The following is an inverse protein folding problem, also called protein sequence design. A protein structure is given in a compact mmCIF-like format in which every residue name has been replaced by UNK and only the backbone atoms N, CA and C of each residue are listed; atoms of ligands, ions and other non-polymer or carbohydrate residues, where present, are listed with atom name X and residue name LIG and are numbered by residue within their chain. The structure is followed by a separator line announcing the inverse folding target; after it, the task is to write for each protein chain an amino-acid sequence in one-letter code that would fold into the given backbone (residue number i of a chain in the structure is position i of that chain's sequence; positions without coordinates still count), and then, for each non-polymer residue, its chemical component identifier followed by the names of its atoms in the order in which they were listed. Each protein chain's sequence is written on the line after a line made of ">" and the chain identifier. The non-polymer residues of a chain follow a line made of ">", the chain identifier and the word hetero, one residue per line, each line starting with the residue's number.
data_IF_487977385119
#
_entry.id   IF_487977385119
#
_cell.length_a   1.000
_cell.length_b   1.000
_cell.length_c   1.000
_cell.angle_alpha   90.00
_cell.angle_beta   90.00
_cell.angle_gamma   90.00
#
_symmetry.space_group_name_H-M   'P 1'
#
loop_
_entity.id
_entity.type
_entity.pdbx_description
1 polymer ?
#
# COMPACT_ATOMS: atom_id res chain seq x y z
N UNK A 1 64.20 13.30 100.19
CA UNK A 1 64.19 13.15 99.08
C UNK A 1 63.11 12.47 98.41
N UNK A 2 61.85 12.73 98.24
CA UNK A 2 60.60 11.93 98.40
C UNK A 2 60.70 11.96 96.81
N UNK A 3 60.72 10.47 96.25
CA UNK A 3 59.73 10.62 94.89
C UNK A 3 58.31 9.80 94.94
N UNK A 4 57.96 11.20 94.10
CA UNK A 4 56.44 10.20 93.58
C UNK A 4 56.09 9.61 92.26
N UNK A 5 55.60 8.63 92.54
CA UNK A 5 55.28 7.79 91.40
C UNK A 5 54.24 8.01 91.15
N UNK A 6 53.44 8.46 89.84
CA UNK A 6 52.23 8.64 88.98
C UNK A 6 51.73 7.40 88.65
N UNK A 7 50.57 6.89 88.87
CA UNK A 7 49.98 5.75 87.79
C UNK A 7 49.64 6.35 87.03
N UNK A 8 49.55 5.61 85.81
CA UNK A 8 48.86 5.80 84.63
C UNK A 8 47.77 5.08 84.57
N UNK A 9 46.84 5.11 84.41
CA UNK A 9 45.10 4.65 84.13
C UNK A 9 45.00 4.26 82.34
N UNK A 10 45.42 3.04 82.44
CA UNK A 10 45.37 2.32 81.05
C UNK A 10 43.45 2.66 80.15
N UNK A 11 43.14 3.81 79.81
CA UNK A 11 41.89 3.82 79.24
C UNK A 11 41.85 2.92 77.90
N UNK A 12 40.70 1.46 77.98
CA UNK A 12 40.43 0.88 77.11
C UNK A 12 39.74 1.96 76.42
N UNK A 13 40.20 1.94 74.67
CA UNK A 13 39.53 1.96 73.43
C UNK A 13 38.32 1.31 73.28
N UNK A 14 37.07 0.90 73.41
CA UNK A 14 36.21 0.04 72.60
C UNK A 14 36.01 0.56 71.10
N UNK A 15 36.71 -0.35 70.14
CA UNK A 15 36.17 -0.46 68.48
C UNK A 15 34.99 -0.61 68.18
N UNK A 16 34.54 0.55 68.41
CA UNK A 16 32.95 0.36 67.64
C UNK A 16 33.01 -0.15 66.44
N UNK A 17 32.62 -1.18 65.84
CA UNK A 17 32.64 -1.95 64.84
C UNK A 17 31.40 -1.62 64.36
N UNK A 18 31.26 -0.28 62.73
CA UNK A 18 30.01 -0.02 62.38
C UNK A 18 29.88 -1.28 61.42
N UNK A 19 28.43 -1.45 61.92
CA UNK A 19 28.16 -2.46 60.33
C UNK A 19 28.09 -1.88 58.87
N UNK A 20 28.98 -2.28 58.22
CA UNK A 20 28.41 -1.83 56.94
C UNK A 20 27.39 -2.20 56.85
N UNK A 21 26.20 -1.61 55.93
CA UNK A 21 25.10 -2.34 55.04
C UNK A 21 25.60 -2.89 54.11
N UNK A 22 25.41 -3.85 53.70
CA UNK A 22 25.38 -4.97 52.69
C UNK A 22 24.63 -4.41 51.47
N UNK A 23 25.54 -3.80 50.53
CA UNK A 23 24.72 -3.63 49.36
C UNK A 23 24.26 -5.36 48.94
N UNK A 24 22.92 -4.60 48.19
CA UNK A 24 22.04 -5.82 47.90
C UNK A 24 22.65 -5.68 46.66
N UNK A 25 23.18 -7.26 46.03
CA UNK A 25 23.59 -7.60 45.06
C UNK A 25 22.40 -7.28 43.65
N UNK A 26 23.51 -6.45 42.67
CA UNK A 26 22.48 -5.73 41.68
C UNK A 26 21.21 -7.20 41.10
N UNK A 27 20.28 -6.90 40.63
CA UNK A 27 19.47 -8.03 40.24
C UNK A 27 20.22 -8.39 39.22
N UNK A 28 20.04 -10.45 39.30
CA UNK A 28 20.19 -10.80 37.95
C UNK A 28 20.11 -10.81 36.90
N UNK A 29 20.77 -10.62 35.67
CA UNK A 29 20.40 -10.01 34.45
C UNK A 29 19.24 -11.30 33.80
N UNK A 30 18.60 -11.32 32.61
CA UNK A 30 17.85 -12.22 32.20
C UNK A 30 18.54 -13.49 31.96
N UNK A 31 18.26 -14.48 31.87
CA UNK A 31 18.60 -15.83 31.75
C UNK A 31 19.02 -15.46 30.13
N UNK A 32 20.21 -16.81 29.65
CA UNK A 32 20.22 -17.57 27.89
C UNK A 32 18.70 -17.42 27.76
N UNK A 33 18.02 -18.06 28.22
CA UNK A 33 16.53 -18.76 27.50
C UNK A 33 15.74 -17.42 27.48
N UNK A 34 15.57 -16.49 28.47
CA UNK A 34 14.74 -14.68 28.19
C UNK A 34 15.04 -14.14 27.30
N UNK A 35 16.86 -14.32 26.81
CA UNK A 35 16.90 -13.53 25.66
C UNK A 35 16.96 -14.04 24.69
N UNK A 36 17.09 -15.62 24.78
CA UNK A 36 16.77 -16.48 23.52
C UNK A 36 15.02 -15.98 23.00
N UNK A 37 14.02 -16.22 24.31
CA UNK A 37 12.75 -16.05 24.03
C UNK A 37 12.33 -14.03 23.77
N UNK A 38 13.15 -13.53 24.18
CA UNK A 38 12.72 -11.89 23.35
C UNK A 38 13.55 -11.38 22.07
N UNK A 39 14.90 -12.48 21.77
CA UNK A 39 15.16 -12.07 20.11
C UNK A 39 14.04 -12.66 18.95
N UNK A 40 13.63 -13.96 19.44
CA UNK A 40 12.68 -14.43 18.89
C UNK A 40 11.30 -14.08 18.43
N UNK A 41 10.65 -13.44 19.49
CA UNK A 41 10.00 -12.59 19.77
C UNK A 41 10.09 -11.27 18.73
N UNK A 42 10.89 -10.49 19.07
CA UNK A 42 11.65 -9.56 18.28
C UNK A 42 11.71 -9.86 16.70
N UNK A 43 12.46 -11.24 15.87
CA UNK A 43 12.43 -11.12 15.10
C UNK A 43 10.99 -11.86 14.28
N UNK A 44 9.75 -12.43 15.13
CA UNK A 44 8.67 -12.96 14.58
C UNK A 44 7.84 -11.45 14.36
N UNK A 45 8.24 -10.32 15.39
CA UNK A 45 7.71 -9.25 14.99
C UNK A 45 7.89 -8.17 14.24
N UNK A 46 9.19 -8.34 13.93
CA UNK A 46 9.75 -7.89 12.38
C UNK A 46 9.34 -8.30 11.23
N UNK A 47 9.27 -9.54 11.00
CA UNK A 47 9.24 -10.40 10.05
C UNK A 47 7.60 -10.21 9.95
N UNK A 48 6.64 -10.15 10.72
CA UNK A 48 5.16 -9.89 10.38
C UNK A 48 4.91 -8.69 10.10
N UNK A 49 5.94 -7.48 10.53
CA UNK A 49 5.57 -6.24 9.76
C UNK A 49 5.97 -6.11 8.89
N UNK A 50 7.14 -6.45 8.23
CA UNK A 50 7.51 -6.73 7.07
C UNK A 50 6.27 -7.29 5.75
N UNK A 51 6.15 -8.76 6.44
CA UNK A 51 4.42 -8.99 5.89
C UNK A 51 3.98 -8.35 5.69
N UNK A 52 3.39 -7.74 6.62
CA UNK A 52 2.01 -6.74 6.72
C UNK A 52 2.50 -5.31 5.41
N UNK A 53 3.22 -4.86 5.69
CA UNK A 53 4.25 -4.03 4.46
C UNK A 53 4.21 -4.40 3.23
N UNK A 54 4.45 -5.68 3.13
CA UNK A 54 4.57 -6.26 1.92
C UNK A 54 2.99 -6.33 1.19
N UNK A 55 2.18 -6.76 1.92
CA UNK A 55 0.82 -7.63 1.46
C UNK A 55 -0.16 -6.55 1.47
N UNK A 56 0.28 -5.10 2.08
CA UNK A 56 -0.98 -4.00 2.13
C UNK A 56 -1.55 -3.63 0.84
N UNK A 57 -0.61 -3.88 0.05
CA UNK A 57 -0.98 -2.65 -1.45
C UNK A 57 -2.76 -4.37 -1.81
N UNK A 58 -2.20 -5.34 -1.76
CA UNK A 58 -2.87 -6.50 -2.09
C UNK A 58 -4.21 -6.14 -1.16
N UNK A 59 -4.40 -5.76 0.06
CA UNK A 59 -5.52 -5.72 1.03
C UNK A 59 -6.03 -4.79 0.55
N UNK A 60 -5.34 -3.65 0.43
CA UNK A 60 -6.53 -2.55 -0.23
C UNK A 60 -6.98 -2.64 -1.12
N UNK A 61 -6.23 -3.13 -2.19
CA UNK A 61 -7.21 -3.43 -3.62
C UNK A 61 -8.14 -4.55 -3.58
N UNK A 62 -8.05 -5.47 -2.65
CA UNK A 62 -9.10 -6.40 -2.59
C UNK A 62 -10.22 -5.67 -1.69
N UNK A 63 -9.93 -4.84 -0.76
CA UNK A 63 -11.39 -4.13 -0.05
C UNK A 63 -11.98 -3.25 -1.12
N UNK A 64 -11.11 -2.31 -2.14
CA UNK A 64 -11.15 -1.33 -3.14
C UNK A 64 -12.57 -1.89 -3.68
N UNK A 65 -11.91 -2.94 -4.33
CA UNK A 65 -12.54 -4.10 -5.36
C UNK A 65 -13.78 -4.59 -4.78
N UNK A 66 -13.70 -4.63 -3.46
CA UNK A 66 -14.96 -5.53 -2.90
C UNK A 66 -15.92 -4.28 -2.70
N UNK A 67 -15.38 -3.16 -2.40
CA UNK A 67 -16.69 -1.62 -2.65
C UNK A 67 -17.14 -1.37 -3.73
N UNK A 68 -16.49 -1.41 -5.27
CA UNK A 68 -16.91 -0.47 -6.09
C UNK A 68 -17.66 -2.16 -6.78
N UNK A 69 -17.40 -2.92 -6.53
CA UNK A 69 -18.51 -4.22 -7.66
C UNK A 69 -19.43 -4.97 -6.43
N UNK A 70 -19.97 -4.42 -5.64
CA UNK A 70 -20.87 -4.32 -4.56
C UNK A 70 -22.06 -3.40 -4.65
N UNK A 71 -23.23 -3.28 -4.94
CA UNK A 71 -23.78 -2.22 -4.96
C UNK A 71 -24.34 -1.41 -3.68
N UNK A 72 -24.04 -0.10 -3.62
CA UNK A 72 -23.96 0.73 -2.65
C UNK A 72 -23.16 0.87 -1.80
N UNK A 73 -21.81 0.12 -1.80
CA UNK A 73 -20.70 0.02 -0.58
C UNK A 73 -19.96 1.25 -0.57
N UNK A 74 -19.75 1.42 -1.94
CA UNK A 74 -18.83 2.38 -2.28
C UNK A 74 -18.98 3.68 -1.78
N UNK A 75 -18.55 4.58 -0.27
CA UNK A 75 -19.15 5.43 -0.22
C UNK A 75 -19.73 7.20 -1.58
N UNK A 76 -18.52 6.57 -2.65
CA UNK A 76 -18.44 7.78 -3.58
C UNK A 76 -19.73 7.29 -5.02
N UNK A 77 -20.35 6.40 -4.50
CA UNK A 77 -21.17 5.48 -5.02
C UNK A 77 -20.46 5.13 -6.72
N UNK A 78 -19.27 4.78 -6.59
CA UNK A 78 -18.11 4.49 -7.78
C UNK A 78 -18.90 2.71 -7.50
N UNK A 79 -19.49 2.02 -8.79
CA UNK A 79 -20.28 1.16 -9.30
C UNK A 79 -19.94 0.51 -10.37
N UNK A 80 -19.31 -0.91 -10.69
CA UNK A 80 -19.33 -1.48 -12.25
C UNK A 80 -19.19 -3.33 -11.18
N UNK A 81 -19.95 -4.07 -12.13
CA UNK A 81 -19.82 -5.45 -11.97
C UNK A 81 -18.06 -5.59 -12.52
N UNK A 82 -17.62 -6.73 -12.08
CA UNK A 82 -16.23 -7.45 -12.31
C UNK A 82 -16.26 -7.48 -13.47
N UNK A 83 -15.47 -7.08 -14.40
CA UNK A 83 -15.34 -7.11 -15.65
C UNK A 83 -16.40 -5.91 -16.48
N UNK A 84 -16.30 -5.10 -15.88
CA UNK A 84 -16.95 -4.42 -16.09
C UNK A 84 -16.66 -2.91 -15.70
N UNK A 85 -17.42 -1.48 -16.70
CA UNK A 85 -16.40 -0.20 -16.18
C UNK A 85 -17.51 0.95 -15.18
N UNK A 86 -16.97 1.55 -14.62
CA UNK A 86 -17.69 2.77 -13.74
C UNK A 86 -17.44 3.98 -15.01
N UNK A 87 -18.35 4.80 -15.70
CA UNK A 87 -17.72 6.01 -16.24
C UNK A 87 -18.42 7.05 -15.52
N UNK A 88 -17.32 8.07 -14.78
CA UNK A 88 -18.00 9.51 -14.40
C UNK A 88 -18.45 10.41 -15.62
N UNK A 89 -19.62 11.15 -14.97
CA UNK A 89 -20.42 12.23 -15.71
C UNK A 89 -20.15 13.21 -15.69
N UNK A 90 -18.83 13.55 -14.87
CA UNK A 90 -18.60 14.73 -14.49
C UNK A 90 -17.23 14.93 -13.90
N UNK A 91 -16.58 16.17 -14.40
CA UNK A 91 -15.17 16.52 -14.31
C UNK A 91 -15.06 16.50 -12.30
N UNK A 92 -14.06 16.02 -12.03
CA UNK A 92 -13.73 16.43 -10.62
C UNK A 92 -14.00 17.90 -9.82
N UNK A 93 -14.35 18.08 -9.42
CA UNK A 93 -13.95 19.42 -8.58
C UNK A 93 -13.44 20.00 -7.76
N UNK A 94 -12.73 20.77 -7.51
CA UNK A 94 -11.94 21.20 -6.40
C UNK A 94 -13.39 20.88 -4.55
N UNK A 95 -12.68 20.73 -3.86
CA UNK A 95 -12.92 20.03 -2.22
C UNK A 95 -13.95 18.93 -2.98
N UNK A 96 -14.33 18.20 -3.28
CA UNK A 96 -15.22 17.06 -3.66
C UNK A 96 -14.21 16.23 -3.06
N UNK A 97 -15.02 14.55 -2.28
CA UNK A 97 -14.48 13.38 -1.61
C UNK A 97 -13.25 12.94 -2.29
N UNK A 98 -12.73 13.31 -4.02
CA UNK A 98 -11.51 13.14 -4.45
C UNK A 98 -10.44 14.06 -3.94
N UNK A 99 -10.40 15.20 -3.41
CA UNK A 99 -9.66 16.58 -2.89
C UNK A 99 -8.44 16.04 -2.34
N UNK A 100 -8.23 14.65 -1.56
CA UNK A 100 -7.44 14.61 -0.75
C UNK A 100 -6.49 13.53 -1.49
N UNK A 101 -6.69 13.32 -3.02
CA UNK A 101 -5.85 12.17 -3.38
C UNK A 101 -5.32 12.72 -4.69
N UNK A 102 -5.66 14.19 -5.24
CA UNK A 102 -4.76 14.92 -6.02
C UNK A 102 -5.29 14.57 -7.24
N UNK A 103 -7.08 14.26 -7.80
CA UNK A 103 -7.26 13.68 -9.47
C UNK A 103 -7.09 15.14 -10.18
N UNK A 104 -7.12 14.96 -11.38
CA UNK A 104 -7.03 16.02 -12.34
C UNK A 104 -8.50 16.50 -12.47
N UNK A 105 -8.60 17.93 -12.52
CA UNK A 105 -10.10 18.30 -12.74
C UNK A 105 -10.37 18.63 -14.42
N UNK A 106 -9.74 18.22 -15.53
CA UNK A 106 -9.91 18.51 -17.12
C UNK A 106 -9.84 16.93 -17.50
N UNK A 107 -10.03 15.88 -17.02
CA UNK A 107 -9.52 14.77 -17.33
C UNK A 107 -11.58 14.39 -16.90
N UNK A 108 -11.86 13.38 -17.57
CA UNK A 108 -12.88 12.05 -17.36
C UNK A 108 -12.18 11.31 -16.95
N UNK A 109 -12.67 10.34 -15.88
CA UNK A 109 -12.27 9.07 -14.79
C UNK A 109 -12.98 8.15 -15.60
N UNK A 110 -12.52 6.96 -15.84
CA UNK A 110 -13.42 5.70 -15.82
C UNK A 110 -12.78 4.17 -15.31
N UNK A 111 -13.36 3.45 -14.40
CA UNK A 111 -12.34 2.75 -13.84
C UNK A 111 -13.41 1.19 -13.51
N UNK A 112 -12.70 0.51 -13.49
CA UNK A 112 -13.21 -0.88 -12.90
C UNK A 112 -12.26 -2.24 -12.57
N UNK A 113 -12.51 -3.54 -12.45
CA UNK A 113 -11.98 -4.10 -11.74
C UNK A 113 -12.20 -5.96 -12.58
N UNK A 114 -10.99 -6.09 -12.98
CA UNK A 114 -10.97 -7.08 -13.86
C UNK A 114 -10.45 -8.64 -13.30
N UNK A 115 -11.64 -9.73 -12.96
CA UNK A 115 -10.84 -11.32 -13.31
C UNK A 115 -10.42 -11.37 -14.86
N UNK A 116 -8.99 -12.48 -14.58
CA UNK A 116 -8.96 -12.33 -15.37
C UNK A 116 -8.07 -14.30 -15.07
N UNK A 117 -8.84 -14.61 -13.94
CA UNK A 117 -9.07 -16.13 -13.86
C UNK A 117 -9.56 -16.96 -14.61
N UNK A 118 -10.88 -16.90 -15.27
CA UNK A 118 -11.40 -17.11 -16.24
C UNK A 118 -10.79 -17.41 -17.71
N UNK A 119 -9.76 -16.25 -17.97
CA UNK A 119 -9.75 -15.86 -19.38
C UNK A 119 -9.01 -14.71 -19.54
N UNK A 120 -8.46 -14.17 -20.90
CA UNK A 120 -8.69 -13.29 -21.59
C UNK A 120 -9.61 -12.13 -21.04
N UNK A 121 -9.59 -11.14 -20.51
CA UNK A 121 -10.13 -9.89 -21.05
C UNK A 121 -10.03 -8.79 -22.42
N UNK A 122 -10.57 -8.37 -23.55
CA UNK A 122 -10.60 -7.24 -24.15
C UNK A 122 -11.07 -5.90 -23.93
N UNK A 123 -10.27 -4.66 -24.08
CA UNK A 123 -10.18 -3.75 -23.92
C UNK A 123 -10.45 -3.43 -25.29
N UNK A 124 -11.42 -2.62 -25.87
CA UNK A 124 -11.20 -1.88 -27.06
C UNK A 124 -11.02 -0.13 -26.87
N UNK A 125 -9.98 0.62 -27.13
CA UNK A 125 -9.80 1.70 -27.28
C UNK A 125 -9.73 2.71 -28.27
N UNK A 126 -10.91 3.39 -28.91
CA UNK A 126 -11.30 3.75 -29.91
C UNK A 126 -10.32 4.92 -30.41
N UNK A 127 -10.40 5.18 -31.57
CA UNK A 127 -9.57 6.41 -32.33
C UNK A 127 -9.97 7.53 -31.26
N UNK A 128 -9.27 8.55 -30.65
CA UNK A 128 -9.08 9.73 -29.89
C UNK A 128 -9.05 10.83 -31.03
N UNK A 129 -8.70 10.95 -31.78
CA UNK A 129 -8.10 11.92 -32.91
C UNK A 129 -7.50 12.91 -31.89
N UNK A 130 -6.18 12.34 -32.16
CA UNK A 130 -4.96 13.23 -31.04
C UNK A 130 -5.57 13.62 -29.48
N UNK A 131 -6.34 13.27 -29.38
CA UNK A 131 -7.34 13.60 -27.71
C UNK A 131 -6.18 13.18 -26.82
N UNK A 132 -6.02 13.57 -25.76
CA UNK A 132 -5.27 12.89 -24.56
C UNK A 132 -5.96 11.72 -24.28
N UNK A 133 -5.50 10.60 -23.56
CA UNK A 133 -5.96 9.61 -22.91
C UNK A 133 -5.21 8.63 -23.12
N UNK A 134 -5.29 7.93 -21.52
CA UNK A 134 -4.48 6.90 -21.08
C UNK A 134 -5.36 5.62 -19.84
N UNK A 135 -4.97 4.69 -20.56
CA UNK A 135 -5.38 3.73 -19.76
C UNK A 135 -4.39 3.01 -19.54
N UNK A 136 -4.44 2.92 -17.79
CA UNK A 136 -3.57 2.24 -16.68
C UNK A 136 -4.29 0.46 -16.10
N UNK A 137 -3.41 -0.25 -16.73
CA UNK A 137 -3.67 -1.23 -16.09
C UNK A 137 -2.73 -1.69 -14.88
N UNK A 138 -3.40 -2.08 -13.14
CA UNK A 138 -2.42 -1.95 -12.14
C UNK A 138 -2.81 -3.87 -11.36
N UNK A 139 -2.00 -4.16 -11.11
CA UNK A 139 -2.33 -5.45 -10.46
C UNK A 139 -2.32 -5.14 -9.11
N UNK A 140 -2.62 -6.05 -8.20
CA UNK A 140 -2.51 -5.89 -6.33
C UNK A 140 -1.78 -6.04 -5.94
N UNK A 141 -0.48 -5.26 -6.58
CA UNK A 141 0.87 -5.11 -5.93
C UNK A 141 1.30 -3.74 -6.60
N UNK A 142 0.26 -3.03 -7.32
CA UNK A 142 0.56 -1.86 -7.93
C UNK A 142 1.47 -1.64 -8.61
N UNK A 143 1.85 -2.62 -9.57
CA UNK A 143 2.96 -2.54 -11.15
C UNK A 143 1.95 -2.42 -11.87
N UNK A 144 2.06 -1.40 -12.86
CA UNK A 144 1.76 -0.99 -13.59
C UNK A 144 1.61 -0.90 -15.00
N UNK A 145 0.47 -0.75 -15.96
CA UNK A 145 0.79 -1.27 -17.76
C UNK A 145 0.32 0.31 -17.95
N UNK A 146 0.92 0.68 -19.17
CA UNK A 146 0.38 2.20 -19.64
C UNK A 146 -0.32 2.05 -21.17
N UNK A 147 -1.27 2.25 -21.58
CA UNK A 147 -1.59 2.83 -22.84
C UNK A 147 -2.20 4.22 -22.97
N UNK A 148 -1.83 4.28 -24.16
CA UNK A 148 -2.54 6.05 -24.86
C UNK A 148 -1.48 6.89 -25.79
N UNK A 149 -1.87 8.06 -25.58
CA UNK A 149 -1.54 8.94 -26.13
C UNK A 149 0.27 8.85 -26.03
N UNK A 150 0.50 8.74 -24.76
CA UNK A 150 2.35 8.64 -24.70
C UNK A 150 3.01 7.68 -24.88
N UNK A 151 2.58 6.28 -25.07
CA UNK A 151 2.94 5.42 -25.14
C UNK A 151 2.59 4.70 -26.03
N UNK A 152 1.53 4.57 -27.15
CA UNK A 152 1.17 3.73 -28.14
C UNK A 152 0.32 4.61 -29.11
N UNK A 153 0.13 6.00 -28.83
CA UNK A 153 -0.46 7.11 -30.18
C UNK A 153 -1.76 6.85 -29.73
N UNK A 154 -2.57 7.88 -30.24
CA UNK A 154 -4.06 7.66 -30.22
C UNK A 154 -5.16 7.28 -31.40
N UNK A 155 -4.77 6.64 -32.53
CA UNK A 155 -5.33 6.00 -33.31
C UNK A 155 -6.20 4.56 -32.16
N UNK A 156 -6.97 3.85 -32.85
CA UNK A 156 -7.95 2.23 -32.14
C UNK A 156 -6.64 1.35 -32.06
N UNK A 157 -6.91 0.99 -31.19
CA UNK A 157 -6.32 -0.10 -30.30
C UNK A 157 -7.47 -1.23 -29.83
N UNK A 158 -6.46 -2.29 -30.05
CA UNK A 158 -7.31 -3.34 -29.09
C UNK A 158 -6.20 -4.35 -28.10
N UNK A 159 -6.71 -4.09 -26.93
CA UNK A 159 -5.59 -4.61 -25.74
C UNK A 159 -6.50 -6.41 -25.28
N UNK A 160 -5.60 -7.10 -25.10
CA UNK A 160 -5.94 -8.41 -24.28
C UNK A 160 -4.99 -8.25 -23.06
N UNK A 161 -5.89 -8.07 -22.04
CA UNK A 161 -5.82 -8.17 -20.87
C UNK A 161 -5.51 -9.58 -20.18
N UNK A 162 -4.37 -10.20 -19.70
CA UNK A 162 -4.01 -11.44 -19.20
C UNK A 162 -3.56 -11.47 -18.03
N UNK A 163 -4.39 -12.96 -17.17
CA UNK A 163 -3.58 -13.36 -16.10
C UNK A 163 -1.79 -13.82 -16.17
N UNK A 164 -1.50 -13.66 -15.12
CA UNK A 164 0.21 -14.45 -15.14
C UNK A 164 0.06 -15.98 -15.46
N UNK A 165 -0.86 -16.66 -15.61
CA UNK A 165 -0.76 -18.25 -15.93
C UNK A 165 -1.65 -17.85 -17.26
N UNK A 166 -1.51 -17.32 -17.92
CA UNK A 166 -2.56 -17.54 -19.72
C UNK A 166 -1.50 -17.51 -20.35
N UNK A 167 -1.88 -18.82 -21.14
CA UNK A 167 -0.83 -19.19 -21.94
C UNK A 167 -0.92 -19.18 -23.96
N UNK A 168 -2.19 -18.63 -23.87
CA UNK A 168 -2.83 -18.81 -25.46
C UNK A 168 -1.80 -18.20 -26.25
N UNK A 169 -2.56 -17.95 -27.63
CA UNK A 169 -1.97 -16.82 -28.24
C UNK A 169 -2.72 -15.84 -28.69
N UNK A 170 -1.75 -14.49 -28.61
CA UNK A 170 -2.46 -13.12 -29.24
C UNK A 170 -2.29 -12.68 -30.46
N UNK A 171 -3.54 -12.84 -31.00
CA UNK A 171 -4.41 -12.60 -32.49
C UNK A 171 -3.36 -11.19 -32.84
N UNK A 172 -3.02 -11.25 -34.41
CA UNK A 172 -2.67 -10.34 -34.57
C UNK A 172 -3.08 -8.95 -34.63
N UNK A 173 -2.15 -7.72 -34.53
CA UNK A 173 -2.61 -6.74 -34.55
C UNK A 173 -3.61 -6.05 -33.55
N UNK A 174 -3.53 -7.46 -31.89
CA UNK A 174 -3.81 -6.92 -30.63
C UNK A 174 -2.42 -7.06 -29.76
N UNK A 175 -2.48 -5.93 -28.77
CA UNK A 175 -1.75 -5.88 -28.17
C UNK A 175 -1.88 -6.25 -26.97
N UNK A 176 -0.80 -6.91 -25.78
CA UNK A 176 -0.54 -7.98 -25.02
C UNK A 176 -0.62 -6.85 -23.44
N UNK A 177 -1.31 -7.00 -22.86
CA UNK A 177 -1.19 -6.63 -21.24
C UNK A 177 -1.38 -7.74 -20.51
N UNK A 178 0.09 -8.20 -19.95
CA UNK A 178 0.07 -9.44 -18.48
C UNK A 178 0.03 -8.83 -17.48
N UNK A 179 -0.53 -9.19 -16.46
CA UNK A 179 -1.03 -8.77 -15.53
C UNK A 179 -0.22 -9.91 -14.54
N UNK A 180 0.65 -9.37 -13.82
CA UNK A 180 1.14 -10.72 -12.58
C UNK A 180 -0.18 -11.32 -11.62
N UNK A 181 -0.92 -11.04 -11.30
CA UNK A 181 -2.54 -10.95 -10.00
C UNK A 181 -3.33 -11.41 -11.53
N UNK A 182 -4.89 -12.22 -11.05
CA UNK A 182 -5.61 -12.79 -11.70
C UNK A 182 -6.47 -11.40 -11.33
N UNK A 183 -6.47 -11.13 -10.58
CA UNK A 183 -6.90 -9.67 -10.53
C UNK A 183 -6.61 -8.69 -10.84
N UNK A 184 -7.19 -7.25 -11.72
CA UNK A 184 -6.66 -6.08 -12.21
C UNK A 184 -7.40 -4.78 -11.91
N UNK A 185 -7.28 -3.64 -11.87
CA UNK A 185 -7.27 -2.43 -11.83
C UNK A 185 -7.40 -1.80 -13.29
N UNK A 186 -8.53 -1.62 -13.73
CA UNK A 186 -7.95 -0.28 -14.95
C UNK A 186 -8.65 0.85 -14.37
N UNK A 187 -7.76 1.77 -15.04
CA UNK A 187 -8.01 3.28 -14.77
C UNK A 187 -7.62 4.05 -16.20
N UNK A 188 -8.94 4.52 -16.28
CA UNK A 188 -8.79 5.19 -18.02
C UNK A 188 -9.10 6.68 -17.48
N UNK A 189 -8.44 7.42 -18.14
CA UNK A 189 -8.50 9.13 -18.39
C UNK A 189 -9.04 9.66 -19.60
N UNK A 190 -9.87 10.73 -19.92
CA UNK A 190 -9.33 11.28 -21.52
C UNK A 190 -9.77 12.70 -20.81
N UNK A 191 -9.19 13.31 -21.70
CA UNK A 191 -8.37 15.19 -21.53
C UNK A 191 -10.23 15.54 -22.18
N UNK A 192 -10.68 16.42 -21.43
CA UNK A 192 -11.53 17.53 -21.54
C UNK A 192 -11.43 19.07 -21.58
N UNK A 193 -11.37 19.41 -23.05
CA UNK A 193 -11.09 21.24 -22.61
C UNK A 193 -11.57 22.09 -23.04
N UNK A 194 -12.13 21.87 -21.31
CA UNK A 194 -13.29 22.81 -20.83
C UNK A 194 -14.51 22.51 -21.35
N UNK A 195 -15.71 23.18 -20.52
CA UNK A 195 -17.03 22.64 -19.77
C UNK A 195 -17.71 21.82 -21.47
N UNK A 196 -17.36 23.00 -22.91
CA UNK A 196 -18.10 22.59 -24.29
C UNK A 196 -17.73 21.35 -24.72
N UNK A 197 -16.34 21.30 -24.34
CA UNK A 197 -16.21 19.75 -25.10
C UNK A 197 -16.18 18.83 -23.90
N UNK A 198 -16.88 18.65 -22.90
CA UNK A 198 -17.21 17.55 -21.97
C UNK A 198 -18.13 16.49 -22.90
N UNK A 199 -19.26 17.32 -23.37
CA UNK A 199 -19.87 15.89 -24.15
C UNK A 199 -19.03 15.10 -25.48
N UNK A 200 -18.18 15.74 -26.04
CA UNK A 200 -17.62 15.05 -27.33
C UNK A 200 -16.65 14.04 -26.85
N UNK A 201 -16.03 14.29 -25.15
CA UNK A 201 -14.78 13.67 -24.44
C UNK A 201 -15.77 12.25 -24.19
N UNK A 202 -17.24 12.35 -23.38
CA UNK A 202 -17.54 11.49 -23.27
C UNK A 202 -18.52 10.75 -23.97
N UNK A 203 -18.03 10.42 -25.34
CA UNK A 203 -18.33 9.75 -26.21
C UNK A 203 -17.48 8.99 -26.69
N UNK A 204 -16.49 8.73 -26.13
CA UNK A 204 -14.93 8.68 -26.64
C UNK A 204 -15.30 7.08 -25.29
#
# INVERSE_FOLDING_TARGET
>A
MKSKFALIAAGSASLLLGTVPAMAAPPAGPSAAEVASQRDEALAYAAGLQGYIYGYPALDYMRIMHEQTTPGLDPKGVYAPVNGVYFQNALVEPGSLYAGRGPNTDTIYFTGWLDLSQGPVTVDAPDTHDRYYALTFADFYSEVQHTGRRTTGTGAQRLMVVGPDWKGEVPAGVQLIRMRTHQAYILGRVLVEGAKDFPAASKL
#
